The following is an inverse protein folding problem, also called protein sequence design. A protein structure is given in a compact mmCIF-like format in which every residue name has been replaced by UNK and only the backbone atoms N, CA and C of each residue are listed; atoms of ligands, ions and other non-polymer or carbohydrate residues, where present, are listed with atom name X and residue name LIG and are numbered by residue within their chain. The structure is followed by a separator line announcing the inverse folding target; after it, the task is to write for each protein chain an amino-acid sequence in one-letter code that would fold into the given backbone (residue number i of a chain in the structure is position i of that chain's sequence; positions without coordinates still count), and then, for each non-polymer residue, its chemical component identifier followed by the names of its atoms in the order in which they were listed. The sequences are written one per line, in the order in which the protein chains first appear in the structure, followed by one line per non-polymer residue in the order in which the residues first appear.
data_IF_494051182591
#
_entry.id   IF_494051182591
#
_cell.length_a   1.000
_cell.length_b   1.000
_cell.length_c   1.000
_cell.angle_alpha   90.00
_cell.angle_beta   90.00
_cell.angle_gamma   90.00
#
_symmetry.space_group_name_H-M   'P 1'
#
loop_
_entity.id
_entity.type
_entity.pdbx_description
1 polymer ?
#
# COMPACT_ATOMS: atom_id res chain seq x y z
N UNK A 1 5.32 -26.06 16.18
CA UNK A 1 5.16 -25.71 14.61
C UNK A 1 6.55 -25.33 15.00
N UNK A 2 7.39 -25.85 13.76
CA UNK A 2 8.10 -25.16 13.06
C UNK A 2 7.90 -24.15 12.14
N UNK A 3 8.62 -23.05 12.57
CA UNK A 3 8.28 -21.43 11.52
C UNK A 3 8.52 -22.13 10.13
N UNK A 4 7.50 -21.54 9.03
CA UNK A 4 7.78 -22.03 8.08
C UNK A 4 8.91 -20.81 7.28
N UNK A 5 8.34 -19.77 7.96
CA UNK A 5 9.98 -18.33 7.68
C UNK A 5 11.00 -18.63 8.84
N UNK A 6 12.42 -18.04 7.82
CA UNK A 6 13.72 -18.41 8.76
C UNK A 6 13.49 -16.68 10.15
N UNK A 7 14.15 -17.07 10.76
CA UNK A 7 14.31 -16.05 12.18
C UNK A 7 15.04 -15.06 11.65
N UNK A 8 15.46 -14.64 10.56
CA UNK A 8 16.42 -13.87 10.78
C UNK A 8 15.87 -12.22 9.85
N UNK A 9 16.91 -11.53 9.01
CA UNK A 9 16.51 -9.96 9.42
C UNK A 9 15.07 -9.99 8.41
N UNK A 10 14.45 -8.99 8.92
CA UNK A 10 13.05 -8.96 8.41
C UNK A 10 13.11 -7.80 7.15
N UNK A 11 12.49 -8.20 6.21
CA UNK A 11 12.28 -7.46 5.02
C UNK A 11 10.78 -7.47 4.24
N UNK A 12 10.58 -6.45 3.68
CA UNK A 12 9.23 -6.29 2.96
C UNK A 12 9.51 -5.67 1.30
N UNK A 13 8.74 -6.29 0.73
CA UNK A 13 8.09 -5.69 -0.51
C UNK A 13 7.18 -5.63 -0.68
N UNK A 14 6.57 -4.34 -1.08
CA UNK A 14 5.00 -4.03 -1.61
C UNK A 14 4.97 -3.37 -3.23
N UNK A 15 4.21 -4.56 -3.64
CA UNK A 15 3.81 -3.97 -5.16
C UNK A 15 3.11 -3.88 -5.23
N UNK A 16 2.64 -2.50 -6.02
CA UNK A 16 1.83 -1.11 -5.96
C UNK A 16 1.04 -1.43 -7.11
N UNK A 17 0.16 -2.68 -7.60
CA UNK A 17 -0.19 -2.34 -9.38
C UNK A 17 -1.44 -1.42 -9.36
N UNK A 18 -1.85 -0.35 -9.99
CA UNK A 18 -2.71 0.70 -10.06
C UNK A 18 -3.89 0.12 -10.95
N UNK A 19 -5.19 0.02 -10.48
CA UNK A 19 -6.58 0.30 -10.96
C UNK A 19 -7.14 -1.31 -11.35
N UNK A 20 -6.13 -2.44 -10.89
CA UNK A 20 -6.44 -3.85 -11.13
C UNK A 20 -8.12 -4.57 -10.40
N UNK A 21 -9.13 -4.64 -11.71
CA UNK A 21 -10.23 -5.28 -10.89
C UNK A 21 -9.91 -6.86 -10.64
N UNK A 22 -10.83 -6.54 -9.61
CA UNK A 22 -10.67 -7.88 -8.84
C UNK A 22 -11.45 -9.06 -9.46
N UNK A 23 -12.87 -9.17 -9.88
CA UNK A 23 -13.51 -9.85 -10.40
C UNK A 23 -12.74 -10.47 -11.91
N UNK A 24 -11.90 -9.78 -12.42
CA UNK A 24 -11.38 -10.37 -13.80
C UNK A 24 -10.64 -11.37 -13.59
N UNK A 25 -9.48 -11.37 -11.89
CA UNK A 25 -8.55 -12.21 -11.43
C UNK A 25 -8.62 -13.41 -11.76
N UNK A 26 -9.75 -14.24 -11.62
CA UNK A 26 -9.96 -15.32 -11.69
C UNK A 26 -9.80 -16.14 -13.26
N UNK A 27 -10.36 -15.24 -14.34
CA UNK A 27 -9.87 -15.33 -15.72
C UNK A 27 -8.75 -15.16 -16.22
N UNK A 28 -7.50 -14.87 -15.81
CA UNK A 28 -6.06 -14.61 -16.46
C UNK A 28 -5.17 -15.34 -15.52
N UNK A 29 -4.25 -15.30 -16.30
CA UNK A 29 -2.87 -16.22 -16.54
C UNK A 29 -2.05 -15.41 -15.50
N UNK A 30 -2.20 -15.11 -13.97
CA UNK A 30 -1.41 -14.49 -12.89
C UNK A 30 -0.75 -15.05 -12.03
N UNK A 31 -0.04 -16.21 -12.38
CA UNK A 31 0.83 -17.53 -11.84
C UNK A 31 1.48 -17.01 -10.63
N UNK A 32 2.50 -15.77 -10.69
CA UNK A 32 2.93 -15.02 -9.57
C UNK A 32 1.95 -14.15 -8.27
N UNK A 33 0.69 -13.45 -8.69
CA UNK A 33 0.03 -13.53 -7.86
C UNK A 33 -0.52 -14.52 -7.32
N UNK A 34 -0.64 -15.63 -7.52
CA UNK A 34 -1.55 -16.39 -7.24
C UNK A 34 -0.44 -17.55 -6.47
N UNK A 35 0.63 -17.44 -6.39
CA UNK A 35 1.89 -18.22 -5.31
C UNK A 35 1.66 -16.85 -4.36
N UNK A 36 1.88 -15.94 -4.05
CA UNK A 36 1.42 -15.01 -3.30
C UNK A 36 0.63 -15.30 -2.46
N UNK A 37 -0.79 -15.32 -2.97
CA UNK A 37 -2.13 -15.64 -2.60
C UNK A 37 -2.08 -17.18 -1.94
N UNK A 38 -1.50 -17.99 -2.30
CA UNK A 38 -1.45 -19.76 -2.26
C UNK A 38 -0.11 -19.72 -0.75
N UNK A 39 0.86 -18.42 -0.93
CA UNK A 39 1.78 -18.76 0.38
C UNK A 39 0.86 -17.97 1.19
N UNK A 40 -0.06 -17.21 1.15
CA UNK A 40 -0.42 -16.38 2.72
C UNK A 40 -1.61 -16.06 1.83
N UNK A 41 -2.57 -15.10 1.73
CA UNK A 41 -3.77 -14.43 1.44
C UNK A 41 -4.16 -13.75 -0.10
N UNK A 42 -5.13 -13.67 -0.25
CA UNK A 42 -5.68 -12.58 -1.30
C UNK A 42 -6.90 -12.45 -0.72
N UNK A 43 -7.64 -11.17 -0.42
CA UNK A 43 -8.19 -10.90 0.50
C UNK A 43 -8.95 -9.13 -0.46
N UNK A 44 -10.46 -9.19 -0.57
CA UNK A 44 -10.90 -7.73 -1.22
C UNK A 44 -10.96 -7.03 0.14
N UNK A 45 -10.50 -5.69 -0.97
CA UNK A 45 -10.77 -4.40 -0.04
C UNK A 45 -11.74 -3.75 -0.74
N UNK A 46 -12.69 -3.10 0.16
CA UNK A 46 -13.45 -2.55 -0.26
C UNK A 46 -13.27 -0.42 -0.11
N UNK A 47 -12.97 0.06 -1.03
CA UNK A 47 -12.80 1.38 -0.78
C UNK A 47 -13.00 2.43 0.23
N UNK A 48 -12.90 2.78 1.47
CA UNK A 48 -13.87 3.61 2.06
C UNK A 48 -14.76 4.73 2.08
N UNK A 49 -15.55 4.72 1.83
CA UNK A 49 -16.87 5.49 1.51
C UNK A 49 -16.64 7.09 1.39
N UNK A 50 -16.18 7.66 2.68
CA UNK A 50 -15.05 9.11 2.55
C UNK A 50 -13.72 9.04 1.70
N UNK A 51 -13.33 7.53 0.94
CA UNK A 51 -12.09 8.28 0.29
C UNK A 51 -12.64 7.92 -1.45
N UNK A 52 -12.12 8.71 -2.21
CA UNK A 52 -12.19 8.85 -3.72
C UNK A 52 -11.79 7.57 -4.17
N UNK A 53 -11.92 6.96 -4.86
CA UNK A 53 -11.82 5.80 -5.71
C UNK A 53 -10.63 6.43 -6.96
N UNK A 54 -9.92 6.69 -6.76
CA UNK A 54 -8.42 7.72 -7.45
C UNK A 54 -7.21 7.89 -6.50
N UNK A 55 -6.09 7.21 -7.73
CA UNK A 55 -4.78 6.95 -7.46
C UNK A 55 -4.53 8.09 -5.90
N UNK A 56 -4.39 9.23 -6.26
CA UNK A 56 -3.97 9.93 -4.96
C UNK A 56 -4.36 9.86 -3.72
N UNK A 57 -5.73 9.68 -3.45
CA UNK A 57 -6.40 9.48 -1.75
C UNK A 57 -5.80 8.21 -1.57
N UNK A 58 -6.10 6.91 -2.74
CA UNK A 58 -6.03 5.33 -2.39
C UNK A 58 -4.54 5.28 -1.95
N UNK A 59 -3.55 5.97 -2.61
CA UNK A 59 -1.93 5.32 -2.62
C UNK A 59 -1.60 6.47 -0.92
N UNK A 60 -2.33 7.58 -0.95
CA UNK A 60 -1.89 7.80 0.26
C UNK A 60 -2.28 7.48 1.32
N UNK A 61 -3.81 6.51 1.43
CA UNK A 61 -4.35 5.72 2.19
C UNK A 61 -3.04 4.42 3.07
N UNK A 62 -3.16 4.03 1.81
CA UNK A 62 -2.33 2.94 1.70
C UNK A 62 -0.57 2.97 2.03
N UNK A 63 -0.20 4.67 2.14
CA UNK A 63 1.56 4.69 2.10
C UNK A 63 1.38 5.31 3.32
N UNK A 64 0.19 5.82 3.91
CA UNK A 64 0.47 6.36 5.34
C UNK A 64 -0.14 5.84 6.70
N UNK A 65 -0.97 4.37 6.34
CA UNK A 65 -1.49 4.04 7.28
C UNK A 65 -2.78 5.13 8.00
N UNK A 66 -3.29 6.18 7.59
CA UNK A 66 -4.25 6.44 7.88
C UNK A 66 -5.48 7.37 6.80
N UNK A 67 -6.48 7.36 7.34
CA UNK A 67 -7.73 7.71 6.33
C UNK A 67 -7.68 8.96 5.80
N UNK A 68 -8.18 9.45 4.76
CA UNK A 68 -8.25 10.83 3.94
C UNK A 68 -8.85 11.97 4.76
N UNK A 69 -9.45 11.46 5.67
CA UNK A 69 -9.73 12.52 6.87
C UNK A 69 -8.22 13.45 7.63
N UNK A 70 -7.34 12.21 7.88
CA UNK A 70 -6.33 12.92 8.36
C UNK A 70 -4.92 12.80 7.09
N UNK A 71 -4.76 12.47 6.49
CA UNK A 71 -3.69 12.90 5.58
C UNK A 71 -4.03 13.95 4.14
N UNK A 72 -5.78 14.48 4.55
CA UNK A 72 -6.18 15.38 3.62
C UNK A 72 -5.86 14.84 2.11
N UNK A 73 -5.09 14.10 1.38
CA UNK A 73 -5.49 14.02 0.25
C UNK A 73 -6.97 13.56 -0.74
N UNK A 74 -7.61 14.51 -1.36
CA UNK A 74 -8.90 14.03 -1.77
C UNK A 74 -8.92 14.05 -3.51
N UNK A 75 -7.69 13.81 -3.69
CA UNK A 75 -7.73 13.74 -5.76
C UNK A 75 -6.36 13.53 -5.82
N UNK A 76 -5.95 13.84 -7.17
CA UNK A 76 -4.79 13.08 -7.99
C UNK A 76 -3.98 14.60 -7.88
N UNK A 77 -4.18 15.69 -7.62
CA UNK A 77 -3.32 16.78 -7.21
C UNK A 77 -3.22 16.45 -5.47
N UNK A 78 -2.12 16.48 -5.00
CA UNK A 78 -2.10 16.25 -3.47
C UNK A 78 -1.65 17.80 -2.60
N UNK A 79 -2.29 18.72 -3.79
CA UNK A 79 -2.37 20.10 -2.89
C UNK A 79 -3.01 20.22 -1.47
N UNK A 80 -2.56 20.64 -0.49
CA UNK A 80 -3.54 20.41 0.75
C UNK A 80 -3.18 19.96 1.96
N UNK A 81 -2.63 18.40 0.99
CA UNK A 81 -2.33 17.26 2.09
C UNK A 81 -1.75 17.53 3.94
N UNK A 82 -1.45 16.86 4.58
CA UNK A 82 -0.68 16.65 5.69
C UNK A 82 -0.01 16.11 5.53
N UNK A 83 0.88 15.45 4.62
CA UNK A 83 1.90 14.25 4.30
C UNK A 83 3.17 14.21 5.18
N UNK A 84 3.34 15.82 5.76
CA UNK A 84 4.31 16.22 6.72
C UNK A 84 4.11 15.42 8.12
N UNK A 85 2.99 15.46 8.44
CA UNK A 85 2.08 15.04 9.68
C UNK A 85 2.08 13.38 9.68
N UNK A 86 1.16 13.06 8.79
CA UNK A 86 1.25 11.36 8.26
C UNK A 86 2.47 11.11 7.09
N UNK A 87 3.57 11.11 7.01
CA UNK A 87 4.39 10.61 6.27
C UNK A 87 4.45 9.40 5.91
N UNK A 88 4.88 8.74 4.54
CA UNK A 88 4.73 7.51 3.97
C UNK A 88 5.83 6.45 4.77
N UNK A 89 5.13 5.09 4.80
CA UNK A 89 6.08 4.41 5.64
C UNK A 89 7.41 4.26 4.98
N UNK A 90 8.04 4.38 4.22
CA UNK A 90 9.47 4.06 3.76
C UNK A 90 10.14 5.28 4.66
N UNK A 91 9.54 7.04 4.54
CA UNK A 91 9.81 8.01 4.78
C UNK A 91 10.21 7.64 6.37
N UNK A 92 9.06 7.36 7.06
CA UNK A 92 9.27 6.97 8.38
C UNK A 92 10.14 5.98 8.85
N UNK A 93 9.60 4.68 7.99
CA UNK A 93 11.23 3.93 8.93
C UNK A 93 12.79 4.40 8.20
N UNK A 94 12.78 5.31 7.32
CA UNK A 94 14.09 5.94 7.07
C UNK A 94 14.49 6.65 8.61
N UNK A 95 13.36 7.83 8.55
CA UNK A 95 13.77 8.69 9.18
C UNK A 95 13.80 8.45 10.96
N UNK A 96 12.90 7.37 11.31
CA UNK A 96 12.70 7.25 13.03
C UNK A 96 13.63 5.84 13.23
N UNK A 97 13.55 4.88 12.59
CA UNK A 97 14.34 3.99 12.45
C UNK A 97 15.47 3.57 11.84
N UNK A 98 15.90 4.64 10.75
CA UNK A 98 17.38 4.75 10.19
C UNK A 98 17.22 3.02 9.34
N UNK A 99 15.87 2.50 9.14
CA UNK A 99 15.80 1.46 8.18
C UNK A 99 16.54 2.27 6.43
N UNK A 100 17.31 1.03 5.97
CA UNK A 100 17.18 1.41 4.26
C UNK A 100 15.75 0.83 4.03
N UNK A 101 15.36 1.98 2.97
CA UNK A 101 14.01 1.75 2.16
C UNK A 101 14.22 2.55 1.09
N UNK A 102 13.16 2.23 0.11
CA UNK A 102 13.47 2.03 -1.37
C UNK A 102 11.86 2.07 -2.12
N UNK A 103 12.25 3.69 -2.78
CA UNK A 103 10.21 3.58 -3.54
C UNK A 103 11.29 3.66 -5.29
N UNK A 104 10.56 3.21 -5.81
CA UNK A 104 9.95 3.52 -7.96
C UNK A 104 8.75 3.31 -8.57
N UNK A 105 8.59 4.18 -9.36
CA UNK A 105 7.50 4.39 -10.11
C UNK A 105 7.60 5.08 -10.72
N UNK A 106 6.46 5.71 -12.07
CA UNK A 106 5.78 6.63 -12.85
C UNK A 106 5.41 7.62 -12.50
N UNK A 107 4.45 7.48 -11.62
CA UNK A 107 3.73 8.33 -11.68
C UNK A 107 3.68 9.49 -10.87
N UNK A 108 4.16 11.26 -11.34
CA UNK A 108 4.36 12.25 -10.83
C UNK A 108 4.04 12.51 -8.88
N UNK A 109 2.88 12.59 -8.95
CA UNK A 109 2.38 12.56 -7.52
C UNK A 109 2.79 11.95 -6.23
N UNK A 110 3.06 10.56 -6.52
CA UNK A 110 3.98 9.61 -5.74
C UNK A 110 5.82 10.10 -5.23
N UNK A 111 6.26 10.95 -6.72
CA UNK A 111 7.38 10.50 -6.18
C UNK A 111 8.29 11.99 -6.83
N UNK A 112 7.73 13.07 -7.16
CA UNK A 112 8.02 14.50 -7.67
C UNK A 112 7.53 15.12 -6.26
N UNK A 113 8.09 16.74 -6.03
CA UNK A 113 7.77 17.62 -5.39
C UNK A 113 6.64 18.40 -6.63
N UNK A 114 5.70 17.65 -7.34
CA UNK A 114 4.75 18.68 -8.01
C UNK A 114 3.63 18.46 -7.44
N UNK A 115 2.65 19.23 -7.91
CA UNK A 115 1.20 18.60 -7.45
C UNK A 115 0.72 18.91 -6.30
N UNK A 116 1.53 19.40 -5.00
CA UNK A 116 1.59 19.27 -4.07
C UNK A 116 2.15 17.28 -3.10
N UNK A 117 2.73 16.39 -3.93
CA UNK A 117 3.50 15.83 -4.01
C UNK A 117 4.92 16.14 -2.93
N UNK A 118 5.76 14.84 -2.97
CA UNK A 118 5.67 13.95 -2.94
C UNK A 118 4.85 12.89 -2.37
N UNK A 119 4.13 11.90 -2.31
CA UNK A 119 3.64 10.86 -1.32
C UNK A 119 4.72 10.59 -0.99
N UNK A 120 6.01 10.16 -1.63
CA UNK A 120 7.23 9.22 -0.77
C UNK A 120 7.81 9.98 -0.70
N UNK A 121 8.26 10.72 0.66
CA UNK A 121 8.74 12.15 0.40
C UNK A 121 10.12 12.23 0.45
N UNK A 122 10.79 10.65 1.40
CA UNK A 122 12.73 11.29 1.83
C UNK A 122 12.66 9.61 2.06
N UNK A 123 12.31 8.33 1.41
CA UNK A 123 12.73 7.32 1.59
C UNK A 123 13.97 7.19 1.01
N UNK A 124 14.87 6.52 1.75
CA UNK A 124 16.26 6.15 1.62
C UNK A 124 16.95 6.12 0.29
N UNK A 125 16.39 5.89 -0.71
CA UNK A 125 16.49 5.74 -2.10
C UNK A 125 14.86 5.87 -2.48
N UNK A 126 15.04 6.83 -3.51
CA UNK A 126 14.01 7.23 -5.09
C UNK A 126 14.39 6.96 -6.17
N UNK A 127 13.29 6.62 -6.70
CA UNK A 127 13.97 6.36 -8.28
C UNK A 127 12.25 6.60 -9.13
N UNK A 128 12.84 8.14 -10.00
CA UNK A 128 11.49 8.46 -10.91
C UNK A 128 11.61 8.46 -12.35
N UNK A 129 10.88 7.35 -12.65
CA UNK A 129 10.93 7.18 -14.25
C UNK A 129 9.51 7.54 -15.12
N UNK A 130 9.89 8.44 -15.96
CA UNK A 130 9.26 9.17 -16.31
C UNK A 130 8.90 8.04 -17.25
N UNK A 131 7.38 7.68 -17.91
CA UNK A 131 7.00 7.61 -18.83
C UNK A 131 7.09 8.72 -20.06
N UNK A 132 7.41 8.19 -21.05
CA UNK A 132 8.00 9.14 -22.39
C UNK A 132 7.20 10.23 -23.01
N UNK A 133 5.51 9.29 -23.36
CA UNK A 133 4.42 10.03 -23.27
C UNK A 133 3.06 9.54 -22.65
N UNK A 134 2.77 10.44 -22.35
CA UNK A 134 0.79 9.79 -21.85
C UNK A 134 0.51 8.69 -22.68
N UNK A 135 0.83 7.69 -22.97
CA UNK A 135 0.13 6.50 -23.92
C UNK A 135 0.45 5.34 -22.78
N UNK A 136 -0.57 4.24 -23.28
CA UNK A 136 -0.25 2.89 -22.86
C UNK A 136 1.41 2.03 -23.18
N UNK A 137 1.15 2.30 -23.88
CA UNK A 137 2.95 1.67 -24.43
C UNK A 137 4.06 2.21 -24.05
N UNK A 138 3.92 3.90 -23.57
CA UNK A 138 5.22 4.17 -23.11
C UNK A 138 5.09 3.99 -21.29
N UNK A 139 3.91 3.55 -20.65
CA UNK A 139 3.58 3.04 -19.34
C UNK A 139 4.08 1.79 -19.58
N UNK A 140 3.50 0.85 -20.15
CA UNK A 140 4.16 -0.06 -20.23
C UNK A 140 6.01 -0.44 -20.13
N UNK A 141 6.67 0.48 -21.11
CA UNK A 141 8.08 0.89 -20.94
C UNK A 141 8.38 1.57 -19.39
N UNK A 142 7.51 2.61 -18.76
CA UNK A 142 8.08 2.86 -17.65
C UNK A 142 7.85 1.85 -16.77
N UNK A 143 6.72 0.70 -16.56
CA UNK A 143 6.83 -0.04 -15.34
C UNK A 143 7.83 -1.09 -15.45
N UNK A 144 8.40 -1.14 -16.78
CA UNK A 144 9.57 -2.39 -17.58
C UNK A 144 10.85 -1.82 -17.15
N UNK A 145 10.69 -0.25 -16.95
CA UNK A 145 12.02 0.41 -16.57
C UNK A 145 12.04 0.41 -14.98
N UNK A 146 10.96 0.42 -14.55
CA UNK A 146 10.37 0.60 -12.62
C UNK A 146 11.18 -0.50 -12.10
N UNK A 147 10.90 -1.77 -12.57
CA UNK A 147 11.04 -2.88 -12.44
C UNK A 147 12.65 -3.17 -12.66
N UNK A 148 13.16 -3.10 -13.74
CA UNK A 148 14.75 -3.48 -13.98
C UNK A 148 15.16 -2.64 -12.96
N UNK A 149 15.11 -1.32 -12.52
CA UNK A 149 15.45 -0.57 -11.97
C UNK A 149 15.68 -1.15 -10.15
N UNK A 150 13.90 -1.86 -9.47
CA UNK A 150 13.92 -2.14 -8.05
C UNK A 150 14.33 -3.75 -8.53
N UNK A 151 14.63 -4.25 -9.44
CA UNK A 151 15.73 -5.95 -9.21
C UNK A 151 16.70 -5.43 -8.87
N UNK A 152 17.37 -4.34 -9.70
CA UNK A 152 18.81 -3.85 -9.86
C UNK A 152 18.99 -3.30 -8.07
N UNK A 153 18.11 -2.57 -7.69
CA UNK A 153 18.74 -1.99 -6.53
C UNK A 153 18.22 -3.36 -4.77
N UNK A 154 17.34 -4.38 -5.41
CA UNK A 154 16.57 -5.66 -4.22
C UNK A 154 18.18 -6.67 -4.27
N UNK A 155 18.81 -6.69 -5.75
CA UNK A 155 20.21 -7.72 -5.54
C UNK A 155 21.51 -6.91 -5.24
N UNK A 156 20.88 -5.53 -5.39
CA UNK A 156 22.72 -4.74 -5.43
C UNK A 156 22.94 -4.53 -3.64
N UNK A 157 24.14 -3.66 -3.63
CA UNK A 157 24.66 -3.31 -2.25
C UNK A 157 23.71 -2.55 -1.42
N UNK A 158 22.63 -1.52 -2.24
CA UNK A 158 21.38 -0.68 -1.30
C UNK A 158 20.59 -1.46 -0.36
N UNK A 159 20.66 -2.92 -0.90
CA UNK A 159 20.23 -3.59 0.49
C UNK A 159 19.25 -3.15 1.41
N UNK A 160 17.65 -3.04 0.56
CA UNK A 160 16.77 -1.92 1.48
C UNK A 160 16.15 -3.65 2.60
N UNK A 161 15.38 -2.60 3.53
CA UNK A 161 14.89 -2.98 4.37
C UNK A 161 13.20 -3.15 4.05
N UNK A 162 12.96 -1.97 3.73
CA UNK A 162 11.46 -1.92 2.75
C UNK A 162 11.68 -0.80 1.72
N UNK A 163 10.96 -1.63 0.74
CA UNK A 163 10.75 -1.31 -0.60
C UNK A 163 9.34 -1.29 -1.27
N UNK A 164 8.84 -0.24 -2.07
CA UNK A 164 7.70 0.20 -2.28
C UNK A 164 7.82 -0.08 -4.25
N UNK A 165 7.17 -0.52 -5.32
CA UNK A 165 7.44 -0.70 -6.63
C UNK A 165 6.15 -0.57 -7.09
N UNK A 166 5.75 0.74 -7.75
CA UNK A 166 4.49 1.61 -8.47
C UNK A 166 4.72 0.86 -9.75
N UNK A 167 3.57 0.60 -10.57
CA UNK A 167 3.20 0.07 -11.70
C UNK A 167 1.79 0.19 -12.06
N UNK A 168 2.04 0.94 -12.65
CA UNK A 168 0.51 2.63 -13.26
C UNK A 168 0.37 1.74 -15.29
N UNK A 169 0.40 1.05 -15.40
CA UNK A 169 -0.13 0.99 -16.87
C UNK A 169 -0.76 -0.17 -16.76
N UNK A 170 -1.24 -0.67 -16.19
CA UNK A 170 -3.10 -1.51 -15.81
C UNK A 170 -3.88 -0.21 -16.13
N UNK A 171 -3.58 0.65 -14.84
CA UNK A 171 -4.05 1.87 -14.84
C UNK A 171 -4.80 2.94 -16.32
N UNK A 172 -3.14 3.47 -16.63
CA UNK A 172 -3.55 3.62 -17.73
C UNK A 172 -4.11 2.83 -19.13
N UNK A 173 -3.40 1.54 -18.83
CA UNK A 173 -4.49 0.93 -20.29
C UNK A 173 -5.99 1.21 -20.25
N UNK A 174 -6.18 0.92 -19.26
CA UNK A 174 -8.27 1.45 -18.89
C UNK A 174 -8.51 2.66 -19.01
N UNK A 175 -7.90 3.80 -18.92
CA UNK A 175 -8.17 5.00 -19.31
C UNK A 175 -8.47 5.38 -20.55
N UNK A 176 -7.06 4.82 -21.37
CA UNK A 176 -7.30 4.81 -22.92
C UNK A 176 -8.06 4.00 -23.65
N UNK A 177 -8.10 2.66 -23.40
CA UNK A 177 -8.59 1.61 -24.26
C UNK A 177 -9.84 0.80 -23.27
N UNK A 178 -10.31 0.68 -22.42
CA UNK A 178 -11.23 0.39 -21.44
C UNK A 178 -10.35 -0.90 -20.76
N UNK A 179 -11.46 -2.08 -20.00
CA UNK A 179 -11.14 -3.17 -19.20
C UNK A 179 -11.59 -4.41 -20.23
N UNK A 180 -10.92 -4.04 -21.85
CA UNK A 180 -10.99 -4.96 -22.72
C UNK A 180 -9.69 -6.08 -22.65
N UNK A 181 -9.58 -6.51 -24.02
CA UNK A 181 -8.29 -7.25 -24.08
C UNK A 181 -7.44 -7.11 -23.63
N UNK A 182 -6.97 -5.64 -24.21
CA UNK A 182 -5.48 -4.86 -23.58
C UNK A 182 -5.43 -4.57 -22.49
N UNK A 183 -6.21 -4.43 -21.66
CA UNK A 183 -6.74 -4.35 -19.98
C UNK A 183 -6.08 -5.70 -19.25
N UNK A 184 -6.57 -6.56 -19.63
CA UNK A 184 -6.18 -8.05 -19.28
C UNK A 184 -4.97 -8.28 -19.73
N UNK A 185 -4.24 -8.04 -20.98
CA UNK A 185 -2.69 -8.54 -21.18
C UNK A 185 -1.83 -7.30 -20.34
N UNK A 186 -2.14 -6.09 -19.72
CA UNK A 186 -1.53 -5.42 -19.08
C UNK A 186 -1.91 -6.13 -18.09
N UNK A 187 -2.59 -6.74 -17.07
CA UNK A 187 -2.30 -7.14 -15.66
C UNK A 187 -1.86 -8.17 -15.63
N UNK A 188 -1.73 -8.68 -16.95
CA UNK A 188 -1.11 -10.53 -16.67
C UNK A 188 0.83 -10.18 -17.31
N UNK A 189 0.96 -9.05 -17.84
CA UNK A 189 2.28 -8.46 -17.53
C UNK A 189 2.86 -7.42 -16.52
N UNK A 190 2.07 -6.98 -15.84
CA UNK A 190 2.04 -6.66 -14.56
C UNK A 190 2.48 -7.84 -13.68
N UNK A 191 1.59 -9.43 -13.29
CA UNK A 191 1.96 -10.25 -13.01
C UNK A 191 3.48 -10.98 -13.54
N UNK A 192 3.39 -10.75 -14.50
CA UNK A 192 4.99 -10.83 -15.08
C UNK A 192 6.42 -10.14 -14.49
N UNK A 193 5.80 -9.18 -14.23
CA UNK A 193 6.89 -7.75 -13.56
C UNK A 193 6.90 -8.45 -12.50
N UNK A 194 5.93 -8.52 -11.48
CA UNK A 194 5.75 -9.31 -9.92
C UNK A 194 6.75 -10.32 -10.07
N UNK A 195 6.82 -11.50 -10.95
CA UNK A 195 7.49 -12.79 -11.30
C UNK A 195 8.99 -12.22 -10.88
N UNK A 196 9.13 -11.43 -11.51
CA UNK A 196 11.13 -11.30 -12.15
C UNK A 196 11.18 -10.64 -10.25
N UNK A 197 10.61 -9.44 -9.88
CA UNK A 197 10.39 -9.26 -8.47
C UNK A 197 11.02 -10.13 -7.07
N UNK A 198 10.08 -10.82 -7.70
CA UNK A 198 10.02 -12.46 -6.79
C UNK A 198 11.05 -13.23 -7.16
N UNK A 199 11.97 -13.26 -8.06
CA UNK A 199 12.91 -14.07 -8.62
C UNK A 199 14.14 -13.50 -8.33
N UNK A 200 14.03 -11.81 -8.18
CA UNK A 200 14.91 -10.72 -7.65
C UNK A 200 15.42 -11.11 -6.26
N UNK A 201 14.23 -11.10 -5.53
CA UNK A 201 14.14 -11.76 -3.72
C UNK A 201 15.26 -12.82 -3.33
N UNK A 202 14.98 -13.97 -4.44
CA UNK A 202 15.04 -15.51 -4.55
C UNK A 202 16.42 -15.55 -5.13
N UNK A 203 17.04 -14.58 -5.84
CA UNK A 203 18.79 -14.58 -6.01
C UNK A 203 19.44 -13.75 -5.50
N UNK A 204 19.17 -12.97 -3.97
CA UNK A 204 19.94 -12.56 -3.14
C UNK A 204 20.84 -13.82 -2.33
N UNK A 205 22.34 -13.55 -2.00
CA UNK A 205 22.78 -14.26 -1.12
C UNK A 205 22.54 -14.44 0.43
N UNK A 206 21.69 -13.96 1.02
CA UNK A 206 21.04 -13.92 2.10
C UNK A 206 19.55 -14.25 2.07
N UNK A 207 18.97 -14.76 0.82
CA UNK A 207 17.37 -14.73 0.77
C UNK A 207 17.04 -15.97 1.58
N UNK A 208 18.09 -17.43 1.81
CA UNK A 208 17.79 -18.29 2.63
C UNK A 208 17.78 -18.11 4.16
N UNK A 209 18.22 -16.52 4.70
CA UNK A 209 18.22 -16.21 6.21
C UNK A 209 17.23 -15.41 6.14
N UNK A 210 16.38 -14.83 5.27
CA UNK A 210 15.83 -13.46 5.40
C UNK A 210 14.40 -13.31 5.28
N UNK A 211 13.72 -12.84 6.33
CA UNK A 211 12.40 -13.08 6.53
C UNK A 211 11.18 -12.39 5.62
N UNK A 212 11.12 -12.51 4.51
CA UNK A 212 10.39 -11.90 3.74
C UNK A 212 9.15 -12.12 3.74
N UNK A 213 8.32 -9.91 3.87
CA UNK A 213 7.09 -10.21 3.57
C UNK A 213 7.01 -9.37 2.54
N UNK A 214 5.87 -10.03 1.56
CA UNK A 214 5.49 -9.40 0.40
C UNK A 214 4.19 -8.90 0.16
N UNK A 215 3.68 -8.09 -0.12
CA UNK A 215 2.52 -7.34 -0.32
C UNK A 215 2.37 -6.68 -1.85
N UNK A 216 1.14 -7.80 -2.49
CA UNK A 216 0.52 -7.23 -3.69
C UNK A 216 -0.25 -6.44 -3.11
N UNK A 217 -0.96 -5.14 -3.69
CA UNK A 217 -1.69 -4.39 -3.50
C UNK A 217 -2.23 -3.16 -4.62
N UNK A 218 -3.47 -3.06 -4.97
CA UNK A 218 -4.67 -2.58 -6.15
C UNK A 218 -4.87 -1.52 -5.29
N UNK A 219 -5.32 -0.11 -5.41
CA UNK A 219 -5.71 1.38 -5.29
C UNK A 219 -7.15 1.25 -5.15
N UNK A 220 -7.88 0.88 -6.14
CA UNK A 220 -9.11 0.88 -6.75
C UNK A 220 -9.20 -0.04 -8.14
N UNK A 221 -10.65 -0.43 -8.42
CA UNK A 221 -11.01 -0.86 -9.82
C UNK A 221 -11.27 -0.24 -10.71
N UNK A 222 -11.81 -0.33 -11.63
CA UNK A 222 -12.35 0.80 -13.10
C UNK A 222 -14.10 0.31 -13.34
N UNK A 223 -14.82 1.00 -14.05
CA UNK A 223 -16.24 0.63 -14.58
C UNK A 223 -15.95 0.21 -16.02
N UNK A 224 -16.41 -1.06 -16.45
CA UNK A 224 -16.03 -1.51 -17.60
C UNK A 224 -15.56 -0.27 -18.98
N UNK A 225 -15.97 0.96 -18.90
CA UNK A 225 -15.31 1.53 -20.28
C UNK A 225 -14.18 2.26 -19.73
N UNK A 226 -13.38 1.83 -18.74
CA UNK A 226 -12.19 2.32 -18.33
C UNK A 226 -12.46 3.83 -17.46
N UNK A 227 -11.71 4.28 -16.21
CA UNK A 227 -12.16 5.48 -15.53
C UNK A 227 -12.49 5.06 -14.26
N UNK A 228 -12.64 5.63 -13.46
CA UNK A 228 -12.56 5.37 -11.81
C UNK A 228 -12.91 7.30 -11.31
N UNK A 229 -12.99 7.24 -10.14
CA UNK A 229 -13.29 8.20 -9.17
C UNK A 229 -14.96 8.62 -8.76
N UNK A 230 -15.87 7.39 -9.11
CA UNK A 230 -17.03 7.14 -8.97
C UNK A 230 -17.30 6.19 -7.81
N UNK A 231 -18.30 5.78 -7.61
CA UNK A 231 -19.08 4.91 -6.59
C UNK A 231 -19.43 3.76 -6.51
N UNK A 232 -18.66 2.67 -7.96
CA UNK A 232 -19.70 1.78 -8.62
C UNK A 232 -18.70 0.53 -7.79
N UNK A 233 -19.24 -0.72 -7.46
CA UNK A 233 -18.58 -1.90 -6.92
C UNK A 233 -17.37 -2.07 -7.45
N UNK A 234 -17.37 -2.15 -8.88
CA UNK A 234 -16.25 -2.18 -9.86
C UNK A 234 -14.81 -1.17 -9.21
N UNK A 235 -15.12 0.08 -9.18
CA UNK A 235 -14.43 0.86 -8.79
C UNK A 235 -14.17 1.14 -7.11
N UNK A 236 -15.25 0.26 -6.71
CA UNK A 236 -14.62 0.54 -4.72
C UNK A 236 -14.16 -0.95 -4.73
N UNK A 237 -13.80 -2.27 -5.59
CA UNK A 237 -13.63 -3.37 -4.71
C UNK A 237 -11.86 -3.31 -5.32
N UNK A 238 -10.90 -2.35 -4.59
CA UNK A 238 -9.96 -2.71 -4.18
C UNK A 238 -9.58 -4.99 -4.20
N UNK A 239 -7.69 -4.70 -3.38
CA UNK A 239 -7.93 -5.94 -2.95
C UNK A 239 -6.29 -5.55 -2.31
N UNK A 240 -6.17 -6.57 -1.90
CA UNK A 240 -4.49 -6.79 -1.13
C UNK A 240 -4.45 -8.55 -1.11
N UNK A 241 -2.97 -8.68 -1.92
CA UNK A 241 -2.20 -10.16 -1.47
C UNK A 241 -1.24 -10.41 -0.57
N UNK A 242 -0.79 -11.26 0.25
CA UNK A 242 0.29 -10.98 1.11
C UNK A 242 0.98 -12.15 1.58
N UNK A 243 2.09 -12.51 1.55
CA UNK A 243 2.79 -13.38 2.16
C UNK A 243 3.63 -13.39 3.25
N UNK A 244 4.45 -14.05 3.76
CA UNK A 244 5.35 -13.80 5.02
C UNK A 244 4.94 -14.31 6.15
N UNK A 245 6.13 -14.04 7.44
CA UNK A 245 5.91 -14.54 8.82
C UNK A 245 4.19 -14.01 9.20
N UNK A 246 3.55 -15.10 9.75
CA UNK A 246 2.86 -14.26 10.94
C UNK A 246 1.60 -15.00 9.72
N UNK A 247 1.85 -14.99 8.53
CA UNK A 247 0.37 -15.19 7.12
C UNK A 247 0.26 -16.92 7.10
N UNK A 248 -1.28 -17.52 7.44
CA UNK A 248 -0.72 -18.95 7.13
C UNK A 248 -1.22 -18.80 5.43
N UNK A 249 -0.23 -20.18 5.14
CA UNK A 249 -0.79 -20.08 3.57
C UNK A 249 -2.13 -20.58 3.13
N UNK A 250 -3.27 -19.90 1.98
CA UNK A 250 -4.04 -20.11 1.66
C UNK A 250 -5.00 -19.68 3.23
N UNK A 251 -4.37 -19.36 4.59
CA UNK A 251 -5.48 -18.51 5.28
C UNK A 251 -6.28 -17.49 5.01
N UNK A 252 -7.30 -17.51 5.90
CA UNK A 252 -8.50 -16.36 5.63
C UNK A 252 -8.05 -15.44 6.86
N UNK A 253 -8.04 -14.28 6.55
CA UNK A 253 -7.72 -13.09 7.17
C UNK A 253 -8.71 -12.19 7.95
N UNK A 254 -9.23 -11.58 8.83
CA UNK A 254 -10.03 -10.92 9.17
C UNK A 254 -9.91 -9.61 7.83
N UNK A 255 -11.25 -9.20 7.73
CA UNK A 255 -11.56 -7.78 6.80
C UNK A 255 -9.94 -6.64 6.33
N UNK A 256 -9.38 -6.79 5.31
CA UNK A 256 -8.15 -5.93 5.36
C UNK A 256 -9.13 -4.91 4.65
N UNK A 257 -8.22 -3.67 5.23
CA UNK A 257 -8.32 -2.13 4.46
C UNK A 257 -6.95 -1.49 3.71
N UNK A 258 -7.61 -0.94 3.17
CA UNK A 258 -6.23 0.10 2.45
C UNK A 258 -5.02 0.75 3.47
N UNK A 259 -5.30 1.19 4.71
CA UNK A 259 -4.72 1.51 5.83
C UNK A 259 -4.14 0.73 6.70
N UNK A 260 -4.43 -0.53 6.36
CA UNK A 260 -3.82 -1.62 6.90
C UNK A 260 -2.43 -2.29 6.76
N UNK A 261 -2.03 -1.80 5.35
CA UNK A 261 -0.79 -1.68 4.30
C UNK A 261 0.10 -1.58 5.20
N UNK A 262 0.36 -0.30 5.49
CA UNK A 262 1.30 0.30 6.17
C UNK A 262 1.67 -0.11 7.46
N UNK A 263 0.57 -0.48 8.45
CA UNK A 263 0.41 -1.04 9.61
C UNK A 263 1.11 -2.35 9.56
N UNK A 264 0.82 -3.44 8.56
CA UNK A 264 1.39 -4.55 8.57
C UNK A 264 3.08 -4.69 8.07
N UNK A 265 3.47 -3.69 7.67
CA UNK A 265 4.65 -3.27 7.13
C UNK A 265 5.33 -3.32 8.05
N UNK A 266 5.19 -1.91 9.05
CA UNK A 266 5.30 -2.06 10.62
C UNK A 266 5.74 -3.33 11.51
N UNK A 267 4.47 -4.32 11.36
CA UNK A 267 4.20 -5.28 12.16
C UNK A 267 5.17 -6.57 11.44
N UNK A 268 6.17 -6.45 10.34
CA UNK A 268 7.04 -7.46 9.78
C UNK A 268 7.76 -7.21 9.92
N UNK A 269 8.60 -6.00 10.16
CA UNK A 269 9.80 -5.30 10.39
C UNK A 269 9.50 -5.54 12.17
N UNK A 270 8.55 -5.92 12.40
CA UNK A 270 9.27 -6.09 14.20
C UNK A 270 8.91 -4.55 14.53
N UNK A 271 8.53 -3.59 14.02
CA UNK A 271 8.17 -2.27 14.66
C UNK A 271 6.96 -2.18 15.22
N UNK A 272 7.19 -1.56 16.58
CA UNK A 272 6.08 -1.12 17.61
C UNK A 272 5.65 0.44 16.61
N UNK A 273 4.98 0.96 16.01
CA UNK A 273 4.34 2.36 15.96
C UNK A 273 4.16 3.23 17.19
N UNK A 274 4.66 4.37 17.47
CA UNK A 274 4.73 5.23 18.08
C UNK A 274 3.19 5.69 17.99
N UNK A 275 2.65 5.81 19.08
CA UNK A 275 1.20 6.07 19.47
C UNK A 275 0.76 7.34 18.59
N UNK A 276 1.70 8.50 18.70
CA UNK A 276 1.71 9.62 18.19
C UNK A 276 1.48 9.76 16.64
N UNK A 277 1.64 8.09 15.97
CA UNK A 277 1.28 8.10 14.72
C UNK A 277 -0.05 7.59 14.48
N UNK A 278 -1.10 8.15 15.38
CA UNK A 278 -2.46 7.66 14.95
C UNK A 278 -2.60 6.79 14.01
N UNK A 279 -2.27 6.07 13.86
CA UNK A 279 -2.51 4.91 13.04
C UNK A 279 -3.92 4.04 13.22
N UNK A 280 -4.72 4.42 11.76
CA UNK A 280 -6.09 4.07 12.03
C UNK A 280 -5.97 2.49 11.48
N UNK A 281 -4.68 2.03 10.63
CA UNK A 281 -4.65 0.47 10.42
C UNK A 281 -4.22 0.10 11.34
N UNK A 282 -4.23 -1.50 11.27
CA UNK A 282 -3.88 -2.53 12.36
C UNK A 282 -3.36 -3.58 11.07
N UNK A 283 -2.00 -4.73 12.19
CA UNK A 283 -1.70 -5.69 11.22
C UNK A 283 -2.38 -6.44 10.48
N UNK A 284 -2.62 -7.35 9.35
CA UNK A 284 -3.38 -8.49 8.50
C UNK A 284 -3.54 -9.79 9.74
N UNK A 285 -4.37 -9.89 9.94
CA UNK A 285 -4.70 -11.07 11.55
C UNK A 285 -5.18 -11.99 10.61
N UNK A 286 -4.72 -13.25 10.95
CA UNK A 286 -5.21 -14.57 10.68
C UNK A 286 -6.87 -14.46 11.13
N UNK A 287 -7.59 -15.01 10.42
CA UNK A 287 -8.95 -15.15 11.14
C UNK A 287 -8.94 -16.55 11.84
N UNK A 288 -10.04 -16.26 12.94
CA UNK A 288 -9.77 -17.10 14.20
C UNK A 288 -8.32 -16.40 15.12
N UNK A 289 -7.57 -15.95 15.15
CA UNK A 289 -7.11 -14.87 16.83
C UNK A 289 -8.03 -14.02 16.62
N UNK A 290 -7.91 -14.22 18.33
CA UNK A 290 -8.49 -13.08 19.34
C UNK A 290 -8.07 -11.74 18.48
N UNK A 291 -9.04 -10.38 18.29
CA UNK A 291 -8.45 -9.50 18.01
C UNK A 291 -7.91 -9.28 18.88
N UNK A 292 -7.07 -7.91 18.89
CA UNK A 292 -6.19 -7.29 20.32
C UNK A 292 -6.89 -6.48 20.45
N UNK A 293 -7.54 -6.69 21.75
CA UNK A 293 -8.43 -5.38 22.88
C UNK A 293 -7.70 -4.42 22.31
N UNK A 294 -8.57 -3.29 21.43
CA UNK A 294 -8.26 -2.08 20.97
C UNK A 294 -7.64 -1.43 22.62
N UNK A 295 -6.78 -0.19 22.77
CA UNK A 295 -6.98 0.23 23.95
C UNK A 295 -7.97 1.44 23.93
N UNK A 296 -8.25 1.04 25.31
CA UNK A 296 -9.40 1.09 25.82
C UNK A 296 -9.24 3.18 25.90
N UNK A 297 -10.32 3.65 25.37
CA UNK A 297 -9.71 5.31 25.89
C UNK A 297 -9.88 5.85 26.86
N UNK A 298 -9.08 6.18 27.62
CA UNK A 298 -9.27 6.65 29.17
C UNK A 298 -10.12 7.59 29.35
N UNK A 299 -11.45 6.97 30.64
CA UNK A 299 -12.32 7.69 30.32
C UNK A 299 -11.98 8.68 31.26
N UNK A 300 -12.78 9.85 30.55
CA UNK A 300 -12.38 11.31 31.10
C UNK A 300 -12.91 11.63 32.46
N UNK A 301 -12.35 11.72 33.88
CA UNK A 301 -12.91 11.84 34.55
C UNK A 301 -14.00 12.77 34.90
N UNK A 302 -14.81 11.99 35.63
CA UNK A 302 -16.15 12.77 35.93
C UNK A 302 -15.99 14.12 36.58
N UNK A 303 -16.25 15.11 35.93
CA UNK A 303 -16.74 16.57 36.29
C UNK A 303 -17.42 16.55 37.27
N UNK A 304 -17.05 16.81 38.17
CA UNK A 304 -17.77 17.50 39.62
C UNK A 304 -17.84 19.49 39.80
N UNK A 305 -19.16 19.32 39.71
CA UNK A 305 -19.44 20.85 40.03
C UNK A 305 -20.09 21.53 39.25
N UNK A 306 -21.06 21.93 39.32
CA UNK A 306 -22.29 22.66 38.81
C UNK A 306 -21.68 23.85 39.52
N UNK A 307 -21.69 25.26 38.66
CA UNK A 307 -21.37 26.73 39.71
C UNK A 307 -22.86 26.78 40.04
N UNK A 308 -22.63 28.08 41.07
CA UNK A 308 -23.77 27.93 41.80
C UNK A 308 -24.40 29.07 41.15
N UNK A 309 -25.88 29.31 41.16
CA UNK A 309 -26.55 30.36 40.84
C UNK A 309 -26.27 31.67 41.36
N UNK A 310 -26.21 33.23 40.75
CA UNK A 310 -25.96 33.65 41.53
C UNK A 310 -27.41 35.22 41.15
N UNK A 311 -28.04 35.04 42.06
CA UNK A 311 -29.34 35.74 41.75
C UNK A 311 -28.93 37.51 42.16
N UNK A 312 -29.71 37.76 41.11
CA UNK A 312 -29.72 39.45 40.47
C UNK A 312 -30.08 40.44 41.81
N UNK A 313 -29.41 41.30 42.67
CA UNK A 313 -29.91 41.94 43.56
C UNK A 313 -30.32 43.41 42.88
N UNK A 314 -31.95 43.64 43.42
CA UNK A 314 -32.19 44.84 42.67
C UNK A 314 -32.04 45.93 43.36
N UNK A 315 -31.39 46.83 42.13
CA UNK A 315 -31.62 48.82 43.07
C UNK A 315 -31.66 49.28 41.74
#
# INVERSE_FOLDING_TARGET
MSSLWPAGPRRVLVVGIDGVRLDLLPELHTPHLDAVAAAGFLAPVEVDEATPTMSGPCWATIATGVTVAKHGVFGNHLGGNRLDVFPDFTTRLAAVHRRRTFAVGGWEPLFLARQGGPLFAAPGRLAYIAPLADTPEDWEVCDERATAEAVTVLTGDDDPQASFVYLGAVDETAHFLGCGQEYRRSIETADARLGRLLAALRARPGYAEEAWTVIVVTDHGHVEQGGHGGRSALERTAWVAACGPGLEPGGEVLPVRHVDVAAHVYAALEIVPDPHWTLDGRPFTPAGTAEPVAPTAPTAPADATAPAEITPVAS
#
